data_IF_972767777263
#
_entry.id   IF_972767777263
#
_cell.length_a   1.000
_cell.length_b   1.000
_cell.length_c   1.000
_cell.angle_alpha   90.00
_cell.angle_beta   90.00
_cell.angle_gamma   90.00
#
_symmetry.space_group_name_H-M   'P 1'
#
loop_
_entity.id
_entity.type
_entity.pdbx_description
1 polymer ?
#
# COMPACT_ATOMS: atom_id res chain seq x y z
N UNK A 1 8.51 -0.81 22.26
CA UNK A 1 8.04 -1.71 20.94
C UNK A 1 8.96 -2.12 20.00
N UNK A 2 9.09 -2.19 18.67
CA UNK A 2 10.12 -3.06 17.61
C UNK A 2 11.40 -3.46 17.82
N UNK A 3 11.83 -3.53 18.50
CA UNK A 3 13.29 -4.28 19.17
C UNK A 3 13.50 -4.59 18.35
N UNK A 4 13.99 -5.40 17.27
CA UNK A 4 14.65 -6.29 15.77
C UNK A 4 13.90 -6.55 15.15
N UNK A 5 14.50 -6.71 13.55
CA UNK A 5 13.32 -7.04 12.58
C UNK A 5 12.90 -8.43 12.98
N UNK A 6 11.66 -8.40 12.86
CA UNK A 6 10.94 -9.49 13.09
C UNK A 6 11.40 -10.87 12.29
N UNK A 7 11.18 -11.59 13.17
CA UNK A 7 11.38 -13.10 12.45
C UNK A 7 10.30 -13.69 11.94
N UNK A 8 10.00 -14.86 11.46
CA UNK A 8 8.86 -15.83 10.88
C UNK A 8 7.63 -16.06 12.04
N UNK A 9 8.67 -16.96 12.64
CA UNK A 9 8.13 -17.02 13.96
C UNK A 9 7.50 -15.74 14.92
N UNK A 10 7.92 -14.70 14.68
CA UNK A 10 7.81 -13.46 15.67
C UNK A 10 5.98 -12.92 14.60
N UNK A 11 6.53 -13.10 13.24
CA UNK A 11 5.42 -12.35 12.48
C UNK A 11 4.12 -13.51 12.55
N UNK A 12 4.62 -14.74 12.42
CA UNK A 12 3.53 -16.17 12.92
C UNK A 12 2.64 -15.66 14.06
N UNK A 13 3.40 -15.48 15.19
CA UNK A 13 2.82 -15.07 16.43
C UNK A 13 2.20 -13.80 16.39
N UNK A 14 2.38 -12.82 15.92
CA UNK A 14 1.81 -11.60 15.72
C UNK A 14 0.56 -11.63 14.56
N UNK A 15 0.28 -12.84 14.15
CA UNK A 15 -0.98 -12.71 13.30
C UNK A 15 -2.05 -13.97 14.15
N UNK A 16 -1.29 -14.58 15.48
CA UNK A 16 -1.67 -15.05 16.53
C UNK A 16 -2.87 -14.21 17.61
N UNK A 17 -1.99 -12.95 17.88
CA UNK A 17 -2.45 -12.02 18.84
C UNK A 17 -3.50 -11.61 18.00
N UNK A 18 -3.38 -10.88 16.80
CA UNK A 18 -3.86 -10.03 15.93
C UNK A 18 -5.36 -10.90 16.00
N UNK A 19 -5.39 -12.26 15.29
CA UNK A 19 -6.20 -13.37 15.44
C UNK A 19 -6.98 -13.22 17.06
N UNK A 20 -6.48 -13.11 17.70
CA UNK A 20 -7.55 -13.11 19.09
C UNK A 20 -8.27 -11.97 19.16
N UNK A 21 -7.99 -10.76 18.52
CA UNK A 21 -8.32 -9.40 18.45
C UNK A 21 -9.78 -9.78 17.15
N UNK A 22 -10.04 -10.23 16.68
CA UNK A 22 -10.88 -10.72 15.48
C UNK A 22 -10.12 -10.30 14.59
N UNK A 23 -9.29 -10.17 13.90
CA UNK A 23 -8.60 -9.92 12.23
C UNK A 23 -8.54 -10.96 11.91
N UNK A 24 -9.03 -10.84 10.53
CA UNK A 24 -8.88 -11.91 9.43
C UNK A 24 -7.78 -12.59 9.21
N UNK A 25 -7.11 -13.59 9.87
CA UNK A 25 -5.92 -13.91 9.58
C UNK A 25 -5.72 -15.42 10.43
N UNK A 26 -4.43 -16.06 10.50
CA UNK A 26 -3.87 -17.05 11.22
C UNK A 26 -2.83 -17.66 11.23
N UNK A 27 -2.80 -17.33 12.73
CA UNK A 27 -1.18 -17.13 13.55
C UNK A 27 -0.76 -18.78 14.43
N UNK A 28 0.35 -18.75 14.61
CA UNK A 28 0.68 -19.82 15.24
C UNK A 28 1.32 -19.21 16.67
N UNK A 29 1.06 -19.99 18.14
CA UNK A 29 0.99 -19.57 19.46
C UNK A 29 2.98 -19.84 19.54
N UNK A 30 3.94 -19.21 18.77
CA UNK A 30 5.46 -19.37 19.10
C UNK A 30 5.81 -18.59 20.39
N UNK A 31 7.26 -18.83 20.66
CA UNK A 31 7.83 -17.68 21.33
C UNK A 31 7.65 -16.38 20.82
N UNK A 32 7.38 -15.30 22.23
CA UNK A 32 6.84 -13.84 21.84
C UNK A 32 8.24 -13.38 22.83
N UNK A 33 8.61 -12.12 22.76
CA UNK A 33 9.41 -10.99 23.52
C UNK A 33 8.67 -10.16 23.88
N UNK A 34 7.20 -9.56 23.11
CA UNK A 34 6.51 -8.18 23.83
C UNK A 34 5.59 -9.27 25.07
N UNK A 35 4.86 -7.93 25.48
CA UNK A 35 3.82 -7.99 26.03
C UNK A 35 2.81 -6.69 26.36
N UNK A 36 2.49 -6.64 24.77
CA UNK A 36 1.65 -5.42 24.65
C UNK A 36 0.00 -5.82 25.96
N UNK A 37 -0.14 -4.23 26.57
CA UNK A 37 -0.90 -3.98 27.52
C UNK A 37 -1.94 -4.06 27.27
N UNK A 38 -2.83 -3.54 26.04
CA UNK A 38 -3.66 -3.43 25.33
C UNK A 38 -3.75 -3.46 24.03
N UNK A 39 -5.08 -3.44 23.51
CA UNK A 39 -5.16 -3.78 22.32
C UNK A 39 -4.04 -2.97 21.00
N UNK A 40 -4.21 -1.52 21.83
CA UNK A 40 -3.59 0.06 20.90
C UNK A 40 -2.17 -0.28 20.57
N UNK A 41 -1.23 -0.99 21.72
CA UNK A 41 -0.27 -1.58 21.87
C UNK A 41 -0.02 -2.24 20.61
N UNK A 42 -0.59 -3.42 21.07
CA UNK A 42 -0.52 -4.70 19.48
C UNK A 42 -0.93 -4.19 18.29
N UNK A 43 -1.55 -3.27 17.90
CA UNK A 43 -2.10 -2.37 17.10
C UNK A 43 -0.76 -1.40 16.50
N UNK A 44 -0.10 -1.11 17.25
CA UNK A 44 0.73 -0.16 17.41
C UNK A 44 2.39 -0.92 16.70
N UNK A 45 2.50 -2.22 17.39
CA UNK A 45 3.82 -3.08 17.31
C UNK A 45 3.40 -3.88 16.17
N UNK A 46 2.25 -3.99 15.55
CA UNK A 46 1.88 -4.77 14.36
C UNK A 46 1.84 -3.51 13.14
N UNK A 47 1.71 -1.86 13.36
CA UNK A 47 2.32 -1.17 12.55
C UNK A 47 3.59 -1.49 11.67
N UNK A 48 4.36 -0.99 12.94
CA UNK A 48 5.57 -1.36 12.78
C UNK A 48 6.37 -2.74 12.32
N UNK A 49 5.79 -3.61 12.77
CA UNK A 49 6.01 -4.71 11.88
C UNK A 49 5.38 -5.07 10.35
N UNK A 50 4.21 -4.81 10.23
CA UNK A 50 3.98 -4.21 8.54
C UNK A 50 4.96 -3.92 7.82
N UNK A 51 6.39 -3.28 8.24
CA UNK A 51 7.15 -2.85 7.24
C UNK A 51 7.77 -4.35 6.46
N UNK A 52 7.68 -5.48 7.37
CA UNK A 52 8.79 -6.47 7.34
C UNK A 52 7.85 -7.84 6.42
N UNK A 53 6.35 -7.35 6.58
CA UNK A 53 5.63 -8.69 6.11
C UNK A 53 4.25 -7.87 5.06
N UNK A 54 4.31 -7.62 3.69
CA UNK A 54 3.09 -7.11 2.69
C UNK A 54 1.56 -7.58 3.69
N UNK A 55 1.47 -9.10 4.06
CA UNK A 55 0.35 -9.79 4.59
C UNK A 55 0.03 -8.71 5.42
N UNK A 56 0.95 -8.79 6.40
CA UNK A 56 0.23 -7.73 7.83
C UNK A 56 0.05 -6.44 7.79
N UNK A 57 0.54 -5.98 6.59
CA UNK A 57 -0.23 -4.63 6.18
C UNK A 57 -1.72 -4.47 5.85
N UNK A 58 -1.92 -5.88 4.58
CA UNK A 58 -2.82 -6.14 4.65
C UNK A 58 -4.31 -6.48 5.49
N UNK A 59 -3.54 -7.51 6.49
CA UNK A 59 -4.60 -7.63 7.97
C UNK A 59 -4.75 -6.12 8.28
N UNK A 60 -3.43 -5.42 8.88
CA UNK A 60 -3.94 -4.33 9.58
C UNK A 60 -5.06 -3.16 8.97
N UNK A 61 -4.60 -2.96 7.60
CA UNK A 61 -5.94 -2.56 6.67
C UNK A 61 -7.27 -2.79 7.06
N UNK A 62 -7.46 -4.09 6.80
CA UNK A 62 -8.69 -5.03 6.60
C UNK A 62 -9.33 -4.51 8.04
N UNK A 63 -8.64 -5.15 9.27
CA UNK A 63 -8.49 -4.67 10.53
C UNK A 63 -9.31 -3.62 11.12
N UNK A 64 -8.52 -2.65 10.72
CA UNK A 64 -8.92 -0.64 10.43
C UNK A 64 -10.42 -0.52 10.29
N UNK A 65 -10.35 -0.83 9.27
CA UNK A 65 -11.98 -0.52 7.91
C UNK A 65 -13.43 -1.44 8.76
N UNK A 66 -12.57 -2.49 9.06
CA UNK A 66 -13.79 -3.47 9.94
C UNK A 66 -13.92 -3.06 11.75
N UNK A 67 -12.78 -2.59 12.38
CA UNK A 67 -12.87 -2.50 13.95
C UNK A 67 -12.84 -1.05 14.27
N UNK A 68 -12.91 -0.77 13.12
CA UNK A 68 -12.79 0.83 13.37
C UNK A 68 -13.29 1.56 15.26
N UNK A 69 -14.45 0.79 15.24
CA UNK A 69 -15.12 1.49 16.47
C UNK A 69 -14.40 1.22 18.10
N UNK A 70 -13.86 0.38 17.64
CA UNK A 70 -13.40 -0.40 18.92
C UNK A 70 -11.90 -0.19 19.27
N UNK A 71 -11.07 0.61 18.72
CA UNK A 71 -10.00 1.32 18.30
C UNK A 71 -10.38 2.53 19.41
N UNK A 72 -9.30 2.70 20.27
CA UNK A 72 -9.48 3.98 20.97
C UNK A 72 -8.34 5.01 20.38
N UNK A 73 -8.07 6.13 19.68
CA UNK A 73 -7.50 6.51 18.70
C UNK A 73 -5.91 7.44 19.50
N UNK A 74 -6.47 8.06 20.73
CA UNK A 74 -6.15 8.36 21.61
C UNK A 74 -4.43 7.46 22.36
N UNK A 75 -4.93 6.38 22.76
CA UNK A 75 -4.56 5.53 23.37
C UNK A 75 -3.30 4.84 22.50
N UNK A 76 -3.70 4.37 21.28
CA UNK A 76 -3.27 4.10 19.92
C UNK A 76 -1.75 5.68 19.57
N UNK A 77 -2.35 6.70 19.58
CA UNK A 77 -1.28 7.72 19.55
C UNK A 77 -0.21 7.76 20.94
N UNK A 78 -0.47 6.83 22.52
CA UNK A 78 0.10 7.61 22.97
C UNK A 78 1.38 6.56 22.79
N UNK A 79 1.27 5.42 22.00
CA UNK A 79 2.46 4.82 21.92
C UNK A 79 3.45 5.31 20.41
N UNK A 80 3.06 6.71 20.25
CA UNK A 80 4.05 7.07 18.99
C UNK A 80 5.18 7.43 19.30
N UNK A 81 5.53 7.97 20.28
CA UNK A 81 6.88 8.30 21.06
C UNK A 81 8.11 7.05 20.81
N UNK A 82 7.35 6.28 20.81
CA UNK A 82 8.26 4.86 21.20
C UNK A 82 8.08 4.38 20.08
N UNK A 83 7.64 4.74 19.14
CA UNK A 83 8.01 3.64 18.08
C UNK A 83 8.73 4.24 17.03
N UNK A 84 9.94 3.68 16.29
CA UNK A 84 10.70 3.80 14.96
C UNK A 84 10.17 4.26 14.37
N UNK A 85 8.84 3.91 13.50
CA UNK A 85 8.04 4.70 12.41
C UNK A 85 6.95 5.18 12.39
N UNK A 86 6.39 6.09 13.43
CA UNK A 86 4.74 6.15 13.61
C UNK A 86 4.08 6.15 12.30
N UNK A 87 4.79 7.20 11.47
CA UNK A 87 4.20 6.99 9.72
C UNK A 87 3.53 5.82 9.32
N UNK A 88 4.36 4.74 9.41
CA UNK A 88 3.55 3.10 9.08
C UNK A 88 2.04 3.05 9.25
N UNK A 89 1.48 3.67 10.72
CA UNK A 89 -0.44 3.92 10.88
C UNK A 89 -0.28 4.62 9.90
N UNK A 90 0.33 5.97 9.90
CA UNK A 90 -0.10 7.18 9.07
C UNK A 90 -0.16 6.45 7.38
N UNK A 91 -0.11 5.07 6.87
CA UNK A 91 0.28 4.67 5.68
C UNK A 91 -0.77 3.91 5.52
N UNK A 92 -0.89 3.07 7.10
CA UNK A 92 -2.82 2.03 6.93
C UNK A 92 -3.60 2.91 7.10
N UNK A 93 -3.60 4.01 7.95
CA UNK A 93 -4.78 5.19 7.85
C UNK A 93 -5.07 5.43 6.24
N UNK A 94 -4.00 5.84 5.06
CA UNK A 94 -4.44 6.21 3.82
C UNK A 94 -5.35 5.43 3.14
N UNK A 95 -4.84 3.88 3.42
CA UNK A 95 -5.32 2.54 2.32
C UNK A 95 -6.55 2.53 3.29
N UNK A 96 -7.22 2.81 4.45
CA UNK A 96 -8.42 2.59 5.01
C UNK A 96 -9.49 3.87 4.77
N UNK A 97 -8.68 4.87 4.35
CA UNK A 97 -9.10 6.44 4.22
C UNK A 97 -9.69 5.97 2.70
N UNK A 98 -8.67 5.84 1.74
CA UNK A 98 -9.32 5.60 0.42
C UNK A 98 -10.47 4.48 0.07
N UNK A 99 -10.42 3.44 1.38
CA UNK A 99 -11.71 2.32 1.05
C UNK A 99 -12.68 2.61 1.73
N UNK A 100 -12.72 3.54 2.62
CA UNK A 100 -13.51 4.25 3.48
C UNK A 100 -14.77 4.55 2.97
N UNK A 101 -15.94 4.03 2.81
CA UNK A 101 -17.67 5.25 2.45
C UNK A 101 -17.82 6.00 3.75
N UNK A 102 -17.62 5.60 4.96
CA UNK A 102 -18.65 5.98 6.33
C UNK A 102 -17.41 7.05 6.39
N UNK A 103 -17.49 8.38 6.76
CA UNK A 103 -17.14 9.77 7.09
C UNK A 103 -16.59 9.76 8.52
N UNK A 104 -16.95 8.80 9.23
CA UNK A 104 -16.38 8.69 10.92
C UNK A 104 -15.21 7.83 10.51
N UNK A 105 -15.09 7.19 9.68
CA UNK A 105 -13.62 6.08 9.43
C UNK A 105 -12.62 7.16 8.77
N UNK A 106 -13.10 7.96 7.94
CA UNK A 106 -11.80 9.10 7.49
C UNK A 106 -11.47 10.00 8.68
N UNK A 107 -12.64 10.63 9.55
CA UNK A 107 -11.98 11.52 10.56
C UNK A 107 -11.01 10.71 11.27
N UNK A 108 -11.70 9.23 11.66
CA UNK A 108 -10.74 8.73 12.71
C UNK A 108 -9.55 8.56 12.45
N UNK A 109 -9.30 8.43 10.72
CA UNK A 109 -7.78 8.03 10.27
C UNK A 109 -7.13 9.30 9.57
N UNK A 110 -7.65 10.45 9.78
CA UNK A 110 -7.19 11.78 9.88
C UNK A 110 -6.52 12.10 11.17
N UNK A 111 -7.17 11.63 12.55
CA UNK A 111 -6.57 12.02 13.56
C UNK A 111 -5.71 11.09 14.21
N UNK A 112 -5.51 9.99 13.14
CA UNK A 112 -4.19 9.30 13.59
C UNK A 112 -2.67 10.11 13.32
N UNK A 113 -3.35 10.17 11.60
CA UNK A 113 -2.17 11.38 10.84
C UNK A 113 -1.82 12.65 11.43
N UNK A 114 -2.56 13.23 12.75
CA UNK A 114 -2.47 14.67 12.78
C UNK A 114 -0.95 14.68 13.73
N UNK A 115 -0.59 15.56 13.45
CA UNK A 115 0.97 16.01 14.03
C UNK A 115 2.39 15.01 13.67
N UNK A 116 1.66 14.18 12.73
CA UNK A 116 3.11 12.51 12.20
C UNK A 116 3.85 13.59 10.72
N UNK A 117 4.67 13.99 11.29
CA UNK A 117 5.96 14.40 9.54
C UNK A 117 6.07 13.44 8.92
N UNK A 118 6.60 14.17 8.03
CA UNK A 118 7.11 12.77 6.97
C UNK A 118 8.59 12.27 6.84
N UNK A 119 8.66 11.30 6.51
CA UNK A 119 10.44 10.61 6.78
C UNK A 119 10.98 10.91 5.71
N UNK A 120 12.31 10.83 5.45
CA UNK A 120 12.78 11.04 4.00
C UNK A 120 12.68 9.97 3.39
N UNK A 121 12.68 10.23 2.16
CA UNK A 121 12.54 8.89 1.01
C UNK A 121 13.50 7.50 1.63
N UNK A 122 12.30 6.28 1.97
CA UNK A 122 12.99 5.04 1.81
C UNK A 122 11.84 4.16 1.44
N UNK A 123 12.42 2.68 1.53
CA UNK A 123 11.34 1.45 1.29
C UNK A 123 10.63 1.73 2.42
N UNK A 124 9.06 1.05 2.06
CA UNK A 124 8.36 0.97 3.07
C UNK A 124 8.70 -0.22 3.48
N UNK A 125 8.80 -1.60 2.70
CA UNK A 125 9.27 -3.09 3.49
C UNK A 125 10.52 -2.86 3.01
N UNK A 126 10.82 -3.63 3.79
CA UNK A 126 12.50 -4.02 4.44
C UNK A 126 12.92 -5.37 4.14
N UNK A 127 14.38 -5.68 3.90
CA UNK A 127 14.51 -6.60 3.73
C UNK A 127 14.19 -7.49 2.31
N UNK A 128 12.20 -7.61 1.62
CA UNK A 128 11.58 -7.78 0.85
C UNK A 128 12.65 -7.86 -0.88
N UNK A 129 13.25 -7.02 -0.69
CA UNK A 129 13.94 -7.18 -2.08
C UNK A 129 15.46 -6.49 -2.03
N UNK A 130 16.25 -7.07 -2.86
CA UNK A 130 17.81 -6.69 -2.68
C UNK A 130 18.15 -5.14 -2.94
N UNK A 131 18.65 -4.50 -1.96
CA UNK A 131 19.38 -3.29 -2.23
C UNK A 131 19.39 -2.92 -4.06
N UNK A 132 19.13 -1.63 -4.34
CA UNK A 132 19.88 -0.99 -5.83
C UNK A 132 19.31 -2.31 -7.01
N UNK A 133 18.31 -3.31 -6.49
CA UNK A 133 18.13 -4.18 -7.60
C UNK A 133 16.87 -3.65 -8.91
N UNK A 134 16.75 -4.20 -9.59
CA UNK A 134 15.50 -4.01 -10.59
C UNK A 134 14.33 -3.94 -10.20
N UNK A 135 14.13 -4.54 -9.06
CA UNK A 135 12.77 -4.67 -8.49
C UNK A 135 12.48 -3.53 -7.25
N UNK A 136 13.93 -3.18 -6.30
CA UNK A 136 13.70 -2.15 -5.74
C UNK A 136 13.35 -0.86 -6.44
N UNK A 137 14.47 -0.50 -7.50
CA UNK A 137 13.86 0.86 -8.58
C UNK A 137 12.44 1.02 -8.77
N UNK A 138 12.08 -0.48 -9.36
CA UNK A 138 10.73 -0.13 -9.84
C UNK A 138 9.87 0.16 -8.91
N UNK A 139 9.66 -0.48 -7.12
CA UNK A 139 9.10 0.11 -6.45
C UNK A 139 9.16 1.20 -5.83
N UNK A 140 10.34 2.03 -6.20
CA UNK A 140 10.74 3.46 -6.05
C UNK A 140 9.73 4.48 -7.28
N UNK A 141 10.03 3.68 -8.22
CA UNK A 141 9.45 4.41 -9.07
C UNK A 141 8.33 4.78 -9.67
N UNK A 142 7.49 3.15 -9.16
CA UNK A 142 6.07 2.98 -9.21
C UNK A 142 5.64 2.81 -8.14
N UNK A 143 6.16 3.82 -7.13
CA UNK A 143 5.26 3.64 -5.84
C UNK A 143 3.97 4.30 -5.41
N UNK A 144 3.18 3.88 -4.79
CA UNK A 144 1.78 4.05 -4.75
C UNK A 144 1.73 5.50 -3.37
N UNK A 145 0.97 6.64 -4.17
CA UNK A 145 0.52 7.63 -3.24
C UNK A 145 0.68 7.21 -2.12
N UNK A 146 -0.23 6.38 -1.55
CA UNK A 146 -0.60 6.04 -0.03
C UNK A 146 1.31 6.53 1.06
N UNK A 147 1.87 5.33 -0.01
CA UNK A 147 3.33 5.39 1.15
C UNK A 147 4.02 7.03 0.47
N UNK A 148 4.02 7.40 -0.40
CA UNK A 148 4.79 8.14 -0.83
C UNK A 148 4.72 9.59 -0.08
N UNK A 149 3.28 10.05 0.67
CA UNK A 149 2.78 10.76 1.31
C UNK A 149 3.64 11.34 2.61
N UNK A 150 4.18 9.85 2.75
CA UNK A 150 4.46 9.90 4.13
C UNK A 150 6.21 9.47 4.38
N UNK A 151 6.72 9.40 2.92
CA UNK A 151 7.63 9.34 2.92
C UNK A 151 8.79 7.76 2.66
N UNK A 152 7.25 7.25 2.35
CA UNK A 152 7.81 5.76 1.66
C UNK A 152 7.77 5.55 0.26
N UNK A 153 8.61 4.26 0.04
CA UNK A 153 8.45 3.85 -1.59
C UNK A 153 7.93 2.34 -1.60
N UNK A 154 6.84 2.60 -1.97
CA UNK A 154 6.23 0.67 -2.66
C UNK A 154 5.28 1.06 -3.33
N UNK A 155 5.21 -1.00 -3.75
CA UNK A 155 4.01 -0.63 -5.22
C UNK A 155 2.83 -1.56 -4.46
N UNK A 156 2.99 -2.27 -3.46
CA UNK A 156 2.09 -3.47 -2.61
C UNK A 156 1.05 -2.91 -2.29
N UNK A 157 -0.13 -2.89 -2.63
CA UNK A 157 -1.45 -2.56 -2.43
C UNK A 157 -1.90 -3.60 -1.28
N UNK A 158 -2.21 -3.40 -0.47
CA UNK A 158 -2.92 -4.26 0.51
C UNK A 158 -4.75 -4.44 -0.30
N UNK A 159 -4.85 -5.83 -0.23
CA UNK A 159 -6.59 -6.22 0.06
C UNK A 159 -7.47 -5.86 0.74
N UNK A 160 -8.06 -4.82 0.62
CA UNK A 160 -9.10 -4.22 1.95
C UNK A 160 -10.08 -5.07 1.79
N UNK A 161 -10.58 -5.87 1.07
CA UNK A 161 -11.94 -7.18 1.06
C UNK A 161 -11.61 -8.20 0.46
N UNK A 162 -11.27 -9.18 1.36
CA UNK A 162 -10.54 -10.52 0.77
C UNK A 162 -11.77 -11.37 0.19
N UNK A 163 -12.80 -11.12 0.42
CA UNK A 163 -13.66 -12.14 -0.43
C UNK A 163 -14.12 -11.27 -2.00
N UNK A 164 -13.92 -9.76 -1.96
CA UNK A 164 -14.24 -9.24 -2.87
C UNK A 164 -12.87 -9.45 -3.78
N UNK A 165 -11.47 -9.25 -3.21
CA UNK A 165 -10.37 -9.53 -3.50
C UNK A 165 -9.78 -7.84 -3.74
N UNK A 166 -10.51 -7.16 -3.18
CA UNK A 166 -10.36 -5.28 -3.74
C UNK A 166 -9.25 -5.06 -3.05
N UNK A 167 -8.39 -4.21 -3.48
CA UNK A 167 -7.48 -3.60 -3.59
C UNK A 167 -7.50 -1.82 -3.77
N UNK A 168 -6.59 -1.49 -2.89
CA UNK A 168 -7.15 0.09 -3.36
C UNK A 168 -5.34 0.81 -3.19
N UNK A 169 -5.41 0.91 -4.37
CA UNK A 169 -4.15 1.80 -5.02
C UNK A 169 -4.31 3.22 -5.79
N UNK A 170 -3.45 3.93 -5.25
CA UNK A 170 -3.71 5.43 -5.64
C UNK A 170 -2.39 5.78 -6.26
N UNK A 171 -2.29 5.46 -7.58
CA UNK A 171 -1.57 6.13 -8.25
C UNK A 171 -1.13 7.49 -8.54
N UNK A 172 -0.02 8.21 -8.85
CA UNK A 172 0.00 9.60 -9.30
C UNK A 172 0.51 9.32 -10.48
N UNK A 173 0.83 10.93 -11.17
CA UNK A 173 1.05 10.79 -12.36
C UNK A 173 2.16 10.42 -12.61
N UNK A 174 3.41 10.62 -11.75
CA UNK A 174 5.04 10.07 -11.58
C UNK A 174 5.21 8.29 -12.46
N UNK A 175 4.60 7.78 -11.45
CA UNK A 175 4.21 6.56 -11.36
C UNK A 175 3.12 5.79 -12.56
N UNK A 176 2.02 6.55 -12.49
CA UNK A 176 1.46 6.17 -13.93
C UNK A 176 2.26 5.97 -15.25
N UNK A 177 3.09 7.10 -15.30
CA UNK A 177 4.16 7.36 -16.53
C UNK A 177 5.33 6.07 -16.62
N UNK A 178 5.65 5.88 -15.09
CA UNK A 178 6.67 5.04 -15.35
C UNK A 178 6.53 4.04 -15.58
N UNK A 179 5.14 3.02 -15.18
CA UNK A 179 4.40 1.88 -15.53
C UNK A 179 4.10 2.07 -16.78
N UNK A 180 3.98 3.08 -17.55
CA UNK A 180 3.46 3.46 -19.08
C UNK A 180 4.89 2.71 -19.86
N UNK A 181 5.85 3.73 -19.15
CA UNK A 181 7.66 3.70 -19.91
C UNK A 181 8.15 2.00 -20.24
N UNK A 182 7.61 1.54 -18.52
CA UNK A 182 8.38 0.13 -18.70
C UNK A 182 7.30 -1.05 -19.70
N UNK A 183 5.98 -0.68 -19.83
CA UNK A 183 5.43 -1.17 -20.83
C UNK A 183 5.85 -1.22 -22.09
N UNK A 184 5.61 0.04 -22.66
CA UNK A 184 6.52 0.25 -24.17
C UNK A 184 8.06 -0.32 -24.14
N UNK A 185 8.73 -0.44 -23.59
CA UNK A 185 10.56 -0.90 -23.29
C UNK A 185 9.89 -2.77 -23.77
N UNK A 186 8.66 -3.32 -23.64
CA UNK A 186 8.67 -4.91 -23.13
C UNK A 186 7.71 -4.50 -24.78
N UNK A 187 6.92 -3.81 -24.95
CA UNK A 187 5.61 -4.17 -26.35
C UNK A 187 6.02 -2.75 -27.48
N UNK A 188 5.91 -3.14 -28.20
CA UNK A 188 5.80 -2.39 -29.25
C UNK A 188 4.55 -1.61 -29.63
N UNK A 189 3.16 -1.93 -28.91
CA UNK A 189 2.11 -1.49 -29.03
C UNK A 189 1.89 -1.94 -27.53
N UNK A 190 0.52 -1.21 -27.22
CA UNK A 190 -0.31 -1.37 -25.91
C UNK A 190 -1.70 -0.85 -26.31
N UNK A 191 -2.71 -1.72 -25.70
CA UNK A 191 -4.57 -1.35 -25.21
C UNK A 191 -4.53 -0.59 -24.29
N UNK A 192 -5.51 -0.19 -24.41
CA UNK A 192 -5.93 0.72 -22.64
C UNK A 192 -6.64 -0.64 -21.39
N UNK A 193 -6.54 -1.49 -22.19
CA UNK A 193 -7.00 -2.92 -21.59
C UNK A 193 -5.47 -3.36 -20.80
N UNK A 194 -4.73 -3.52 -21.64
CA UNK A 194 -3.44 -4.13 -20.83
C UNK A 194 -2.85 -2.93 -20.11
N UNK A 195 -2.69 -1.61 -20.31
CA UNK A 195 -2.58 -0.91 -18.98
C UNK A 195 -3.35 -0.87 -18.14
N UNK A 196 -4.64 -0.96 -18.36
CA UNK A 196 -5.66 -0.68 -17.10
C UNK A 196 -5.09 -2.23 -16.62
N UNK A 197 -4.84 -3.10 -17.13
CA UNK A 197 -4.63 -4.70 -16.11
C UNK A 197 -3.47 -4.07 -15.33
N UNK A 198 -2.39 -3.78 -15.95
CA UNK A 198 -1.12 -3.29 -15.50
C UNK A 198 -1.15 -2.37 -13.87
N UNK A 199 -2.78 -2.04 -13.87
CA UNK A 199 -2.30 -0.99 -12.55
C UNK A 199 -4.13 -1.16 -11.98
N UNK A 200 -3.99 -2.67 -11.81
CA UNK A 200 -4.98 -3.62 -11.37
C UNK A 200 -6.51 -3.16 -11.70
N UNK A 201 -6.85 -2.18 -12.46
CA UNK A 201 -8.30 -1.34 -12.68
C UNK A 201 -8.72 -0.38 -12.22
N UNK A 202 -7.50 -0.21 -11.30
CA UNK A 202 -7.57 1.20 -10.26
C UNK A 202 -7.75 2.54 -10.97
N UNK A 203 -7.59 2.72 -12.42
CA UNK A 203 -8.11 3.80 -13.49
C UNK A 203 -8.89 3.36 -13.71
N UNK A 204 -9.97 4.59 -14.12
CA UNK A 204 -10.95 5.20 -14.95
C UNK A 204 -10.42 5.11 -16.54
N UNK A 205 -11.23 4.34 -17.31
CA UNK A 205 -11.18 4.45 -18.66
C UNK A 205 -10.55 5.45 -19.10
N UNK A 206 -10.90 6.60 -19.21
CA UNK A 206 -10.73 7.46 -19.98
C UNK A 206 -9.18 8.68 -19.53
N UNK A 207 -9.06 8.11 -17.84
CA UNK A 207 -8.01 8.75 -17.69
C UNK A 207 -6.63 7.93 -18.14
N UNK A 208 -7.05 6.78 -18.59
CA UNK A 208 -6.15 5.45 -19.65
C UNK A 208 -6.05 5.83 -20.58
N UNK A 209 -6.84 6.69 -21.32
CA UNK A 209 -6.51 7.23 -22.97
C UNK A 209 -5.73 8.69 -22.77
N UNK A 210 -6.28 9.67 -21.67
CA UNK A 210 -5.66 10.80 -21.38
C UNK A 210 -3.85 10.19 -21.12
N UNK A 211 -3.78 9.88 -20.17
CA UNK A 211 -1.75 8.98 -20.02
C UNK A 211 -1.52 8.73 -21.49
N UNK A 212 -1.68 7.65 -22.39
CA UNK A 212 -1.46 7.25 -23.05
C UNK A 212 -1.39 8.23 -24.40
N UNK A 213 -2.33 9.43 -24.99
CA UNK A 213 -2.09 10.15 -25.38
C UNK A 213 -1.03 11.06 -24.73
N UNK A 214 -0.39 10.82 -24.21
CA UNK A 214 1.13 11.94 -23.67
C UNK A 214 2.17 11.47 -24.26
N UNK A 215 2.33 10.25 -24.06
CA UNK A 215 3.41 9.10 -24.36
C UNK A 215 3.42 8.91 -26.21
N UNK A 216 1.72 8.06 -26.29
CA UNK A 216 1.89 7.42 -27.41
C UNK A 216 1.15 8.13 -28.57
N UNK A 217 0.72 7.57 -29.61
CA UNK A 217 0.23 7.88 -30.27
C UNK A 217 -0.46 6.80 -31.23
N UNK A 218 -2.33 7.10 -31.66
CA UNK A 218 -3.15 5.91 -32.32
C UNK A 218 -2.49 5.32 -33.37
N UNK A 219 -2.40 3.83 -33.48
CA UNK A 219 -1.92 3.19 -34.87
C UNK A 219 -3.27 3.41 -35.74
N UNK A 220 -2.67 4.03 -36.98
CA UNK A 220 -3.06 4.33 -38.32
C UNK A 220 -4.36 3.22 -38.16
N UNK A 221 -5.60 3.10 -38.24
CA UNK A 221 -6.61 1.55 -39.04
C UNK A 221 -7.33 1.32 -38.29
N UNK A 222 -7.56 1.30 -36.57
CA UNK A 222 -8.13 0.94 -35.57
C UNK A 222 -8.84 2.09 -34.66
N UNK A 223 -9.88 2.31 -35.20
CA UNK A 223 -10.88 3.09 -33.89
C UNK A 223 -11.44 2.44 -33.00
N UNK A 224 -11.67 2.45 -32.00
CA UNK A 224 -12.73 1.91 -30.98
C UNK A 224 -12.23 1.24 -30.23
N UNK A 225 -13.08 0.01 -29.71
CA UNK A 225 -12.80 -1.14 -28.44
C UNK A 225 -11.46 -1.80 -29.02
N UNK A 226 -10.66 -2.23 -30.38
CA UNK A 226 -9.56 -2.61 -30.70
C UNK A 226 -8.38 -1.59 -31.23
N UNK A 227 -8.92 -0.20 -30.47
CA UNK A 227 -7.90 0.59 -30.73
C UNK A 227 -6.14 0.40 -29.62
N UNK A 228 -5.29 0.75 -30.65
CA UNK A 228 -3.78 0.36 -29.73
C UNK A 228 -3.12 1.58 -30.26
N UNK A 229 -1.95 1.64 -29.08
CA UNK A 229 -1.00 2.73 -29.06
C UNK A 229 0.18 2.43 -29.20
N UNK A 230 1.04 2.81 -30.26
CA UNK A 230 2.24 2.76 -30.09
C UNK A 230 3.46 4.04 -29.73
N UNK A 231 4.08 3.82 -29.69
CA UNK A 231 5.57 4.79 -28.87
C UNK A 231 5.33 5.97 -29.58
N UNK A 232 5.77 7.45 -29.43
CA UNK A 232 5.94 8.30 -30.37
C UNK A 232 7.03 8.03 -30.57
N UNK A 233 7.66 8.00 -31.77
CA UNK A 233 9.09 8.22 -32.22
C UNK A 233 9.65 9.73 -32.27
N UNK A 234 10.30 9.61 -31.35
CA UNK A 234 11.16 11.22 -31.45
C UNK A 234 11.25 11.54 -32.43
N UNK A 235 10.73 12.93 -33.02
CA UNK A 235 11.15 13.62 -34.32
C UNK A 235 12.31 13.09 -34.69
#
# INVERSE_FOLDING_TARGET
MLQSPPSEAVLLRMYFELAQLGANCSGEKREWSYNPENREELLALGAEMSRYDPRLLGILVEYFSKHWREILPQRLRAYYPQMAAPQSLAVIAEFVKDAARESEVQYLMEYLQKGLEKVPYQLYFKALLPPAGPLSRRSAEESLRQYKKWGFLSREAPTVDVFQKKTVEAWDADARLNVLRRLFQSKEELSVGEYLKALSGSLSRQQAIKDLAVLARLKKGRKGRGARWVLRKRP
#
